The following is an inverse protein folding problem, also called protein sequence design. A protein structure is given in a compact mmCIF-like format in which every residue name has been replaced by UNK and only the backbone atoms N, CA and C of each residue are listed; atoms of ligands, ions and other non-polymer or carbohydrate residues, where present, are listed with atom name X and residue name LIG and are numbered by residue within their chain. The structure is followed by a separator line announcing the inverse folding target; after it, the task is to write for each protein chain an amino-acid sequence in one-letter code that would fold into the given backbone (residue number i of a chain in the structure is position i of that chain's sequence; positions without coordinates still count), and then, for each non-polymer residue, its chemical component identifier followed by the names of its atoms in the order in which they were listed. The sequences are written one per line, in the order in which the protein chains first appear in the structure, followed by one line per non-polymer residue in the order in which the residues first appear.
data_IF_359935152347
#
_entry.id   IF_359935152347
#
_cell.length_a   1.000
_cell.length_b   1.000
_cell.length_c   1.000
_cell.angle_alpha   90.00
_cell.angle_beta   90.00
_cell.angle_gamma   90.00
#
_symmetry.space_group_name_H-M   'P 1'
#
loop_
_entity.id
_entity.type
_entity.pdbx_description
1 polymer ?
#
# COMPACT_ATOMS: atom_id res chain seq x y z
N UNK A 1 53.03 -4.21 62.52
CA UNK A 1 53.01 -3.85 60.97
C UNK A 1 51.72 -3.60 60.52
N UNK A 2 51.14 -2.84 60.42
CA UNK A 2 49.69 -1.81 60.19
C UNK A 2 49.56 -1.91 58.13
N UNK A 3 49.00 -2.24 57.63
CA UNK A 3 48.70 -2.30 56.07
C UNK A 3 47.72 -1.34 55.95
N UNK A 4 48.14 0.20 55.24
CA UNK A 4 46.70 0.81 55.15
C UNK A 4 46.25 0.26 53.78
N UNK A 5 45.05 0.12 53.55
CA UNK A 5 44.52 -0.01 52.18
C UNK A 5 43.77 1.03 51.68
N UNK A 6 44.06 2.14 50.85
CA UNK A 6 43.58 3.06 50.44
C UNK A 6 42.54 2.89 49.69
N UNK A 7 41.28 3.56 50.10
CA UNK A 7 40.27 3.33 48.76
C UNK A 7 40.44 4.22 48.05
N UNK A 8 40.19 3.54 46.67
CA UNK A 8 40.23 3.97 45.43
C UNK A 8 39.16 3.85 44.70
N UNK A 9 38.44 4.85 44.82
CA UNK A 9 36.76 5.63 44.34
C UNK A 9 37.10 5.09 42.74
N UNK A 10 36.18 4.02 42.40
CA UNK A 10 35.77 3.98 40.75
C UNK A 10 34.76 5.20 40.52
N UNK A 11 35.02 5.69 40.07
CA UNK A 11 33.44 6.33 39.42
C UNK A 11 33.42 5.41 38.31
N UNK A 12 31.84 5.26 38.31
CA UNK A 12 31.48 4.45 37.19
C UNK A 12 30.77 5.64 36.10
N UNK A 13 31.36 6.16 34.90
CA UNK A 13 30.93 6.78 34.36
C UNK A 13 29.45 6.37 33.24
N UNK A 14 28.21 6.38 33.97
CA UNK A 14 27.12 5.89 33.34
C UNK A 14 26.92 6.73 32.30
N UNK A 15 27.30 5.94 30.32
CA UNK A 15 27.42 6.39 29.47
C UNK A 15 25.58 6.08 29.49
N UNK A 16 25.06 7.23 29.33
CA UNK A 16 23.36 6.93 28.67
C UNK A 16 23.56 7.33 27.15
N UNK A 17 23.30 5.87 26.41
CA UNK A 17 23.25 5.82 24.89
C UNK A 17 21.28 6.32 24.66
N UNK A 18 21.40 7.34 24.34
CA UNK A 18 19.99 7.71 23.96
C UNK A 18 19.78 7.06 22.29
N UNK A 19 19.10 5.52 22.71
CA UNK A 19 19.19 4.90 21.06
C UNK A 19 17.71 6.35 20.48
N UNK A 20 18.16 7.11 19.58
CA UNK A 20 17.02 7.30 18.69
C UNK A 20 16.05 6.02 18.13
N UNK A 21 15.08 6.01 18.64
CA UNK A 21 14.50 5.08 17.59
C UNK A 21 13.85 5.82 16.45
N UNK A 22 14.81 5.90 15.06
CA UNK A 22 14.37 6.27 13.88
C UNK A 22 13.32 5.12 13.75
N UNK A 23 11.71 5.65 13.72
CA UNK A 23 10.86 5.02 13.28
C UNK A 23 10.99 4.27 11.68
N UNK A 24 11.98 3.02 11.58
CA UNK A 24 11.60 2.40 10.25
C UNK A 24 10.29 2.23 9.99
N UNK A 25 9.94 3.34 9.07
CA UNK A 25 8.17 2.93 8.36
C UNK A 25 9.08 1.75 7.45
N UNK A 26 8.41 0.20 8.12
CA UNK A 26 8.46 -0.18 7.25
C UNK A 26 8.25 -0.55 5.56
N UNK A 27 8.40 -0.30 4.95
CA UNK A 27 8.00 -0.74 3.17
C UNK A 27 8.04 -2.13 3.46
N UNK A 28 7.15 -2.56 3.66
CA UNK A 28 6.88 -4.07 4.03
C UNK A 28 6.81 -4.83 2.43
N UNK A 29 7.50 -4.42 1.16
CA UNK A 29 7.34 -4.50 0.03
C UNK A 29 8.31 -5.02 -0.77
N UNK A 30 9.59 -4.90 -0.41
CA UNK A 30 10.66 -4.85 -1.30
C UNK A 30 11.18 -6.32 -2.20
N UNK A 31 10.18 -7.13 -1.39
CA UNK A 31 10.27 -9.00 -1.70
C UNK A 31 10.80 -9.12 -3.76
N UNK A 32 10.07 -8.51 -4.32
CA UNK A 32 9.59 -8.55 -5.70
C UNK A 32 9.98 -8.02 -6.60
N UNK A 33 10.03 -5.83 -6.32
CA UNK A 33 10.76 -4.59 -6.64
C UNK A 33 9.34 -4.38 -7.75
N UNK A 34 8.28 -5.04 -7.57
CA UNK A 34 6.97 -4.96 -8.42
C UNK A 34 6.02 -3.71 -7.18
N UNK A 35 5.32 -2.91 -8.10
CA UNK A 35 4.31 -2.19 -7.43
C UNK A 35 2.73 -2.50 -6.95
N UNK A 36 2.64 -1.87 -6.16
CA UNK A 36 1.15 -2.52 -5.28
C UNK A 36 0.43 -1.15 -5.80
N UNK A 37 -0.94 -1.60 -6.67
CA UNK A 37 -1.52 -0.69 -7.42
C UNK A 37 -2.78 -0.45 -6.54
N UNK A 38 -2.96 0.94 -6.15
CA UNK A 38 -4.42 1.18 -5.66
C UNK A 38 -5.26 1.68 -6.59
N UNK A 39 -6.38 1.65 -6.79
CA UNK A 39 -7.34 2.58 -7.59
C UNK A 39 -8.74 3.02 -6.82
N UNK A 40 -8.18 4.40 -6.82
CA UNK A 40 -9.77 4.93 -5.77
C UNK A 40 -10.67 5.88 -6.83
N UNK A 41 -11.89 5.32 -6.08
CA UNK A 41 -12.65 6.05 -7.23
C UNK A 41 -12.38 5.71 -8.51
N UNK A 42 -13.04 4.39 -9.34
CA UNK A 42 -12.78 4.17 -10.33
C UNK A 42 -14.19 4.77 -11.13
N UNK A 43 -14.61 5.53 -11.79
CA UNK A 43 -15.68 6.00 -12.01
C UNK A 43 -15.54 6.31 -13.30
N UNK A 44 -14.59 6.91 -14.14
CA UNK A 44 -14.53 6.91 -15.48
C UNK A 44 -13.58 5.52 -16.16
N UNK A 45 -14.18 5.39 -17.36
CA UNK A 45 -13.94 4.28 -18.19
C UNK A 45 -12.33 3.55 -18.22
N UNK A 46 -11.02 5.33 -17.83
CA UNK A 46 -9.80 4.84 -18.01
C UNK A 46 -9.23 4.15 -16.93
N UNK A 47 -10.07 4.27 -15.87
CA UNK A 47 -9.71 3.57 -14.72
C UNK A 47 -9.14 2.37 -14.92
N UNK A 48 -9.90 1.37 -15.73
CA UNK A 48 -9.49 0.07 -16.08
C UNK A 48 -8.33 0.33 -17.45
N UNK A 49 -7.60 1.20 -17.52
CA UNK A 49 -6.88 1.05 -19.16
C UNK A 49 -5.80 0.64 -18.58
N UNK A 50 -4.97 0.87 -17.14
CA UNK A 50 -3.81 0.50 -16.60
C UNK A 50 -3.96 -1.00 -16.66
N UNK A 51 -5.00 -1.81 -16.19
CA UNK A 51 -4.98 -3.28 -16.25
C UNK A 51 -5.01 -4.03 -17.57
N UNK A 52 -5.31 -3.51 -18.82
CA UNK A 52 -5.93 -3.27 -19.92
C UNK A 52 -4.94 -4.73 -20.46
N UNK A 53 -3.41 -4.48 -20.06
CA UNK A 53 -2.35 -5.51 -20.18
C UNK A 53 -1.55 -5.82 -19.05
N UNK A 54 -1.11 -6.87 -19.03
CA UNK A 54 0.04 -7.04 -18.04
C UNK A 54 0.86 -6.09 -17.47
N UNK A 55 1.87 -5.51 -16.93
CA UNK A 55 2.65 -4.90 -16.44
C UNK A 55 3.73 -5.33 -15.53
N UNK A 56 4.73 -5.86 -16.47
CA UNK A 56 5.61 -7.07 -15.40
C UNK A 56 6.19 -5.67 -14.07
N UNK A 57 6.23 -4.82 -14.18
CA UNK A 57 6.73 -3.70 -12.93
C UNK A 57 5.37 -3.68 -11.54
N UNK A 58 4.02 -4.41 -11.74
CA UNK A 58 3.05 -3.53 -11.56
C UNK A 58 2.41 -5.35 -10.76
N UNK A 59 2.13 -5.37 -9.04
CA UNK A 59 1.66 -6.77 -8.79
C UNK A 59 0.47 -7.29 -9.36
N UNK A 60 0.12 -8.43 -9.91
CA UNK A 60 -1.25 -8.72 -9.97
C UNK A 60 -2.69 -8.67 -9.49
N UNK A 61 -2.16 -8.05 -8.34
CA UNK A 61 -3.30 -7.47 -7.36
C UNK A 61 -3.49 -6.18 -7.06
N UNK A 62 -4.52 -5.93 -7.03
CA UNK A 62 -5.43 -4.44 -7.30
C UNK A 62 -6.39 -4.42 -6.27
N UNK A 63 -5.99 -3.09 -5.49
CA UNK A 63 -6.61 -2.51 -4.59
C UNK A 63 -7.38 -1.48 -4.64
N UNK A 64 -9.10 -1.60 -4.73
CA UNK A 64 -9.92 -1.09 -5.00
C UNK A 64 -10.57 -0.53 -4.00
N UNK A 65 -10.73 1.01 -3.97
CA UNK A 65 -11.51 2.17 -3.35
C UNK A 65 -12.64 2.58 -3.47
N UNK A 66 -14.03 2.33 -3.32
CA UNK A 66 -14.97 3.12 -4.23
C UNK A 66 -16.08 3.20 -3.43
N UNK A 67 -17.36 4.36 -3.60
CA UNK A 67 -18.02 4.32 -3.22
C UNK A 67 -18.99 3.24 -4.08
N UNK A 68 -20.48 2.54 -3.22
CA UNK A 68 -21.15 1.50 -3.94
C UNK A 68 -21.91 1.73 -5.14
N UNK A 69 -21.72 1.69 -6.38
CA UNK A 69 -22.95 1.53 -7.06
C UNK A 69 -22.50 1.54 -9.16
N UNK A 70 -22.64 1.75 -9.58
CA UNK A 70 -23.02 1.40 -11.49
C UNK A 70 -21.36 1.78 -12.03
N UNK A 71 -21.07 2.32 -11.06
CA UNK A 71 -19.49 2.66 -12.22
C UNK A 71 -18.17 1.70 -11.21
N UNK A 72 -18.31 1.69 -10.38
CA UNK A 72 -17.45 0.34 -9.60
C UNK A 72 -17.88 -0.93 -10.32
N UNK A 73 -19.14 -1.09 -10.49
CA UNK A 73 -19.53 -2.24 -11.07
C UNK A 73 -19.23 -2.45 -12.76
N UNK A 74 -19.03 -1.55 -13.26
CA UNK A 74 -18.49 -1.46 -14.84
C UNK A 74 -17.32 -1.40 -15.08
N UNK A 75 -16.49 -1.09 -13.71
CA UNK A 75 -14.79 -1.05 -13.65
C UNK A 75 -14.67 -2.57 -13.39
N UNK A 76 -14.94 -3.44 -12.40
CA UNK A 76 -14.91 -4.32 -11.97
C UNK A 76 -14.81 -5.65 -13.58
N UNK A 77 -16.75 -5.27 -14.38
CA UNK A 77 -16.73 -6.01 -15.34
C UNK A 77 -15.35 -5.78 -16.23
N UNK A 78 -14.98 -4.96 -16.52
CA UNK A 78 -13.96 -4.50 -17.46
C UNK A 78 -13.08 -5.32 -17.15
N UNK A 79 -12.41 -5.37 -15.56
CA UNK A 79 -10.93 -5.94 -15.34
C UNK A 79 -11.41 -7.71 -15.70
N UNK A 80 -12.36 -8.28 -15.35
CA UNK A 80 -13.07 -9.52 -15.86
C UNK A 80 -13.13 -9.96 -17.33
N UNK A 81 -13.70 -8.88 -17.90
CA UNK A 81 -13.08 -9.00 -19.62
C UNK A 81 -11.54 -9.13 -19.56
N UNK A 82 -11.15 -8.54 -18.89
CA UNK A 82 -9.85 -8.40 -19.63
C UNK A 82 -9.29 -10.10 -19.16
N UNK A 83 -9.34 -10.59 -17.85
CA UNK A 83 -8.96 -11.73 -17.98
C UNK A 83 -9.60 -12.60 -18.52
N UNK A 84 -10.32 -12.64 -19.26
CA UNK A 84 -11.62 -13.79 -20.12
C UNK A 84 -11.53 -13.60 -21.31
N UNK A 85 -10.38 -12.80 -21.58
CA UNK A 85 -10.42 -12.42 -22.84
C UNK A 85 -9.39 -13.47 -23.80
N UNK A 86 -9.99 -14.25 -24.94
CA UNK A 86 -9.21 -15.23 -25.82
C UNK A 86 -7.84 -14.74 -26.20
N UNK A 87 -7.33 -13.87 -26.84
CA UNK A 87 -6.16 -12.75 -26.82
C UNK A 87 -5.41 -12.24 -25.88
N UNK A 88 -4.11 -12.84 -25.13
CA UNK A 88 -3.46 -12.34 -24.48
C UNK A 88 -4.22 -11.94 -22.92
N UNK A 89 -5.10 -13.00 -22.64
CA UNK A 89 -5.66 -13.20 -21.03
C UNK A 89 -4.75 -12.44 -20.13
N UNK A 90 -5.41 -10.97 -19.16
CA UNK A 90 -4.98 -10.80 -18.14
C UNK A 90 -4.86 -12.05 -16.43
N UNK A 91 -4.18 -11.44 -15.65
CA UNK A 91 -4.75 -12.53 -14.16
C UNK A 91 -4.59 -11.43 -13.49
N UNK A 92 -5.62 -10.77 -13.85
CA UNK A 92 -5.63 -9.42 -12.30
C UNK A 92 -6.43 -9.82 -11.01
N UNK A 93 -6.16 -10.01 -10.03
CA UNK A 93 -6.52 -10.69 -8.58
C UNK A 93 -7.47 -9.09 -8.09
N UNK A 94 -8.72 -8.63 -7.61
CA UNK A 94 -9.16 -8.25 -7.18
C UNK A 94 -9.29 -8.40 -5.93
N UNK A 95 -8.90 -6.60 -5.00
CA UNK A 95 -9.07 -6.57 -3.63
C UNK A 95 -10.42 -5.32 -3.88
N UNK A 96 -11.43 -6.04 -3.24
CA UNK A 96 -12.78 -4.39 -3.53
C UNK A 96 -13.09 -4.12 -2.06
N UNK A 97 -13.11 -2.90 -1.99
CA UNK A 97 -13.43 -2.03 -0.22
C UNK A 97 -14.77 -1.40 -1.18
N UNK A 98 -15.89 -1.14 -0.52
CA UNK A 98 -16.93 -0.43 -0.95
C UNK A 98 -17.83 -0.30 -0.20
N UNK A 99 -17.65 1.24 0.13
CA UNK A 99 -18.36 2.12 1.71
C UNK A 99 -18.56 3.21 1.64
N UNK A 100 -19.32 3.95 1.97
CA UNK A 100 -18.82 5.53 2.00
C UNK A 100 -17.59 6.22 2.53
N UNK A 101 -17.06 5.51 3.70
CA UNK A 101 -15.75 5.45 4.29
C UNK A 101 -14.46 5.28 3.70
N UNK A 102 -14.69 4.84 2.19
CA UNK A 102 -13.99 3.97 1.35
C UNK A 102 -12.23 4.64 1.68
N UNK A 103 -12.59 6.15 1.04
CA UNK A 103 -11.47 7.16 1.13
C UNK A 103 -10.65 6.92 2.80
N UNK A 104 -11.26 7.15 3.77
CA UNK A 104 -10.48 6.95 5.00
C UNK A 104 -10.06 5.62 5.37
N UNK A 105 -10.79 4.23 4.84
CA UNK A 105 -10.65 2.63 4.45
C UNK A 105 -8.89 2.63 3.85
N UNK A 106 -8.65 3.67 2.73
CA UNK A 106 -7.55 3.66 1.90
C UNK A 106 -6.36 4.24 2.85
N UNK A 107 -7.20 5.02 3.04
CA UNK A 107 -5.72 5.72 3.88
C UNK A 107 -5.09 4.80 5.24
N UNK A 108 -6.25 4.29 5.84
CA UNK A 108 -5.21 3.82 7.06
C UNK A 108 -5.16 2.23 6.95
N UNK A 109 -4.97 1.87 5.75
CA UNK A 109 -4.67 0.45 4.91
C UNK A 109 -3.27 0.37 4.91
N UNK A 110 -3.05 1.45 3.94
CA UNK A 110 -1.69 1.88 3.19
C UNK A 110 -1.38 0.20 2.55
N UNK A 111 -1.97 0.24 1.77
CA UNK A 111 -2.24 -1.24 0.45
C UNK A 111 -1.35 -1.21 -0.39
N UNK A 112 -0.58 0.44 -0.98
CA UNK A 112 -0.09 0.77 -1.92
C UNK A 112 0.61 1.56 -2.25
N UNK A 113 1.43 1.71 -3.54
CA UNK A 113 2.64 2.02 -4.04
C UNK A 113 2.48 3.23 -4.25
N UNK A 114 1.10 3.14 -5.34
CA UNK A 114 0.67 4.00 -6.22
C UNK A 114 -0.60 4.23 -6.36
N UNK A 115 -1.32 5.09 -6.13
CA UNK A 115 -2.81 5.43 -6.32
C UNK A 115 -3.30 5.96 -7.31
N UNK A 116 -3.96 5.17 -8.45
CA UNK A 116 -4.56 5.88 -9.69
C UNK A 116 -6.12 6.59 -9.09
N UNK A 117 -6.26 7.82 -9.09
CA UNK A 117 -7.72 8.53 -9.18
C UNK A 117 -8.36 8.89 -10.68
N UNK A 118 -9.18 8.17 -10.57
CA UNK A 118 -9.79 8.36 -11.69
C UNK A 118 -11.33 8.13 -11.66
N UNK A 119 -12.44 9.22 -10.84
CA UNK A 119 -13.07 9.51 -10.22
C UNK A 119 -14.11 10.12 -11.50
N UNK A 120 -15.61 9.73 -11.99
CA UNK A 120 -16.09 10.16 -13.05
C UNK A 120 -17.10 11.62 -11.92
N UNK A 121 -16.65 12.25 -11.13
CA UNK A 121 -17.23 13.13 -10.27
C UNK A 121 -17.35 14.50 -10.24
N UNK A 122 -18.09 14.94 -10.96
CA UNK A 122 -18.37 16.53 -11.16
C UNK A 122 -18.69 17.50 -9.32
N UNK A 123 -19.42 16.49 -8.78
CA UNK A 123 -19.70 17.19 -7.95
C UNK A 123 -19.83 16.72 -6.74
N UNK A 124 -18.55 15.80 -6.22
CA UNK A 124 -17.98 15.49 -5.16
C UNK A 124 -16.83 16.67 -4.04
#
# INVERSE_FOLDING_TARGET
MKIIYKNIGIWAISLIIVSCSSSQRQVANEANGKVNLVILDPGHFHASLLQKDTLAAINDTIWSYAPKGIEVDQYLKSIDSYNQRAEKPTAWVKQLYTADDYLSKMLAGHQGDVVVLAGNNRKK
#
